data_IF_619731443402
#
_entry.id   IF_619731443402
#
_cell.length_a   1.000
_cell.length_b   1.000
_cell.length_c   1.000
_cell.angle_alpha   90.00
_cell.angle_beta   90.00
_cell.angle_gamma   90.00
#
_symmetry.space_group_name_H-M   'P 1'
#
loop_
_entity.id
_entity.type
_entity.pdbx_description
1 polymer ?
#
# COMPACT_ATOMS: atom_id res chain seq x y z
N UNK A 1 -19.13 -45.90 64.61
CA UNK A 1 -18.28 -44.48 65.29
C UNK A 1 -18.27 -43.79 64.13
N UNK A 2 -18.14 -42.67 63.65
CA UNK A 2 -18.48 -41.94 62.49
C UNK A 2 -16.67 -41.40 62.50
N UNK A 3 -16.51 -42.07 60.85
CA UNK A 3 -15.37 -40.73 60.32
C UNK A 3 -15.23 -40.54 58.66
N UNK A 4 -15.13 -39.03 58.56
CA UNK A 4 -15.30 -38.45 57.55
C UNK A 4 -14.93 -38.22 56.39
N UNK A 5 -14.82 -38.22 55.28
CA UNK A 5 -14.31 -37.50 54.48
C UNK A 5 -13.31 -36.76 54.06
N UNK A 6 -12.20 -37.18 53.22
CA UNK A 6 -11.33 -36.08 52.52
C UNK A 6 -11.35 -36.27 50.67
N UNK A 7 -11.91 -35.14 50.00
CA UNK A 7 -11.38 -35.18 48.82
C UNK A 7 -10.43 -34.07 48.80
N UNK A 8 -9.02 -34.62 48.12
CA UNK A 8 -8.42 -33.95 47.73
C UNK A 8 -8.55 -32.79 46.43
N UNK A 9 -8.87 -31.99 46.58
CA UNK A 9 -8.71 -30.66 45.09
C UNK A 9 -7.27 -30.55 45.36
N UNK A 10 -6.82 -30.97 43.84
CA UNK A 10 -5.36 -30.63 43.59
C UNK A 10 -5.41 -29.60 42.50
N UNK A 11 -5.25 -27.85 43.40
CA UNK A 11 -5.29 -26.71 42.51
C UNK A 11 -4.14 -27.23 41.48
N UNK A 12 -4.33 -27.69 40.21
CA UNK A 12 -3.35 -26.87 38.98
C UNK A 12 -3.18 -25.01 38.84
N UNK A 13 -2.33 -24.57 39.23
CA UNK A 13 -2.00 -23.23 39.01
C UNK A 13 -0.95 -23.68 37.88
N UNK A 14 -1.64 -23.11 36.65
CA UNK A 14 -0.76 -22.79 35.23
C UNK A 14 -0.28 -21.74 35.70
N UNK A 15 0.76 -21.48 36.01
CA UNK A 15 1.53 -20.17 35.55
C UNK A 15 1.34 -19.83 33.59
N UNK A 16 0.32 -18.84 33.39
CA UNK A 16 0.22 -18.57 32.27
C UNK A 16 1.45 -17.22 32.21
N UNK A 17 2.41 -17.75 31.50
CA UNK A 17 3.28 -16.68 31.32
C UNK A 17 3.07 -15.24 30.12
N UNK A 18 2.75 -14.33 30.29
CA UNK A 18 2.59 -13.25 29.29
C UNK A 18 3.42 -13.33 28.57
N UNK A 19 2.88 -13.78 27.50
CA UNK A 19 3.60 -13.45 26.14
C UNK A 19 3.29 -11.96 25.98
N UNK A 20 4.67 -11.19 26.18
CA UNK A 20 4.74 -10.04 25.62
C UNK A 20 4.39 -9.92 24.36
N UNK A 21 3.43 -9.11 24.25
CA UNK A 21 3.16 -8.53 22.59
C UNK A 21 3.40 -8.22 22.13
N UNK A 22 4.53 -8.25 21.25
CA UNK A 22 5.52 -7.41 20.40
C UNK A 22 4.80 -6.55 19.61
N UNK A 23 5.15 -5.30 20.13
CA UNK A 23 4.21 -3.91 19.41
C UNK A 23 4.91 -4.32 17.52
N UNK A 24 3.71 -4.64 16.67
CA UNK A 24 3.91 -4.68 15.89
C UNK A 24 5.03 -3.44 14.78
N UNK A 25 4.71 -2.13 15.27
CA UNK A 25 5.72 -1.82 15.21
C UNK A 25 6.25 -0.61 15.78
N UNK A 26 7.81 -0.56 15.23
CA UNK A 26 8.79 0.55 16.35
C UNK A 26 8.70 1.93 15.42
N UNK A 27 8.90 3.09 16.23
CA UNK A 27 8.89 4.36 16.02
C UNK A 27 9.81 4.82 16.95
N UNK A 28 11.07 5.47 15.94
CA UNK A 28 11.99 6.36 15.98
C UNK A 28 12.04 7.78 15.42
N UNK A 29 12.65 8.89 15.83
CA UNK A 29 12.43 10.26 15.43
C UNK A 29 12.90 10.20 13.70
N UNK A 30 11.47 10.26 12.92
CA UNK A 30 11.83 10.65 11.13
C UNK A 30 11.71 9.28 10.58
N UNK A 31 11.75 7.47 11.51
CA UNK A 31 11.58 6.91 10.92
C UNK A 31 10.43 5.76 11.73
N UNK A 32 9.76 5.03 10.67
CA UNK A 32 8.58 3.76 11.40
C UNK A 32 9.11 2.41 11.06
N UNK A 33 9.06 1.60 11.04
CA UNK A 33 9.50 0.68 11.07
C UNK A 33 8.20 -0.55 11.38
N UNK A 34 7.05 -0.69 11.02
CA UNK A 34 6.31 -2.10 11.09
C UNK A 34 6.18 -3.66 10.50
N UNK A 35 6.83 -4.77 11.64
CA UNK A 35 6.58 -5.65 10.94
C UNK A 35 5.10 -6.94 10.65
N UNK A 36 4.95 -8.12 10.85
CA UNK A 36 4.10 -8.49 10.91
C UNK A 36 3.09 -8.35 11.60
N UNK A 37 1.90 -8.17 11.59
CA UNK A 37 0.74 -7.79 12.29
C UNK A 37 -0.10 -7.08 11.78
N UNK A 38 -1.31 -6.72 12.77
CA UNK A 38 -2.33 -5.90 12.70
C UNK A 38 -2.63 -4.23 13.37
N UNK A 39 -2.59 -3.50 11.99
CA UNK A 39 -2.60 -1.78 12.70
C UNK A 39 -3.93 -1.25 12.53
N UNK A 40 -4.60 -0.57 13.29
CA UNK A 40 -5.88 -0.09 13.19
C UNK A 40 -5.26 1.28 12.13
N UNK A 41 -4.16 1.89 12.54
CA UNK A 41 -3.87 3.35 11.77
C UNK A 41 -2.18 3.52 11.68
N UNK A 42 -2.24 4.26 10.35
CA UNK A 42 -0.65 4.60 10.45
C UNK A 42 -0.79 6.32 9.88
N UNK A 43 0.19 6.91 10.63
CA UNK A 43 0.80 8.03 10.66
C UNK A 43 2.16 8.45 10.85
N UNK A 44 2.78 8.36 9.39
CA UNK A 44 4.20 8.71 9.37
C UNK A 44 4.80 10.02 8.77
N UNK A 45 6.09 10.18 9.68
CA UNK A 45 6.68 11.11 8.96
C UNK A 45 7.92 11.26 8.92
N UNK A 46 8.94 11.17 7.76
CA UNK A 46 10.67 10.67 7.18
C UNK A 46 10.24 9.51 6.86
N UNK A 47 11.18 8.44 6.63
CA UNK A 47 11.02 7.36 5.96
C UNK A 47 9.71 5.90 6.76
N UNK A 48 9.15 5.55 6.01
CA UNK A 48 8.05 4.34 6.96
C UNK A 48 8.44 2.79 5.80
N UNK A 49 8.96 1.99 6.66
CA UNK A 49 9.07 0.65 6.37
C UNK A 49 8.12 -0.53 6.79
N UNK A 50 7.43 -0.65 5.85
CA UNK A 50 6.01 -1.96 6.11
C UNK A 50 6.22 -3.30 5.78
N UNK A 51 6.11 -4.32 6.37
CA UNK A 51 6.78 -5.69 6.28
C UNK A 51 5.83 -6.71 6.33
N UNK A 52 4.54 -7.13 5.50
CA UNK A 52 3.45 -8.39 5.93
C UNK A 52 2.55 -7.46 6.94
N UNK A 53 2.61 -6.66 7.77
CA UNK A 53 1.53 -5.53 7.49
C UNK A 53 0.52 -5.42 7.18
N UNK A 54 -1.59 -5.15 8.37
CA UNK A 54 -2.51 -5.07 7.27
C UNK A 54 -3.06 -4.00 8.17
N UNK A 55 -3.19 -3.02 7.64
CA UNK A 55 -3.39 -1.88 8.01
C UNK A 55 -5.29 -1.52 7.82
N UNK A 56 -6.00 -1.24 8.92
CA UNK A 56 -7.21 -1.69 8.60
C UNK A 56 -7.89 -0.35 8.88
N UNK A 57 -7.62 0.80 8.39
CA UNK A 57 -8.18 2.27 8.85
C UNK A 57 -7.08 2.82 7.28
N UNK A 58 -6.88 4.10 7.71
CA UNK A 58 -6.14 5.46 6.95
C UNK A 58 -4.93 5.21 7.25
N UNK A 59 -3.76 5.22 6.12
CA UNK A 59 -2.37 5.84 6.50
C UNK A 59 -2.22 6.74 5.93
N UNK A 60 -1.52 7.42 6.30
CA UNK A 60 -0.60 8.29 5.42
C UNK A 60 0.68 9.11 6.30
N UNK A 61 1.89 8.86 5.06
CA UNK A 61 2.75 9.03 4.97
C UNK A 61 3.11 9.95 4.31
N UNK A 62 3.83 11.01 5.31
CA UNK A 62 4.50 12.33 5.06
C UNK A 62 6.15 12.29 4.45
N UNK A 63 7.04 11.43 3.49
CA UNK A 63 8.21 11.27 3.43
C UNK A 63 7.90 9.80 2.24
N UNK A 64 9.16 8.96 2.68
CA UNK A 64 9.27 7.79 1.92
C UNK A 64 8.50 6.56 2.33
N UNK A 65 7.60 6.32 1.60
CA UNK A 65 6.72 4.94 1.84
C UNK A 65 7.63 3.34 1.51
N UNK A 66 8.20 2.41 2.05
CA UNK A 66 8.97 1.38 1.51
C UNK A 66 7.86 -0.21 2.02
N UNK A 67 6.91 -0.08 0.97
CA UNK A 67 5.75 -1.62 1.73
C UNK A 67 6.09 -2.52 0.97
N UNK A 68 6.01 -3.61 1.98
CA UNK A 68 6.12 -5.03 1.15
C UNK A 68 5.32 -6.54 2.10
N UNK A 69 3.97 -6.85 1.16
CA UNK A 69 3.31 -7.76 1.79
C UNK A 69 2.54 -7.31 2.46
N UNK A 70 2.12 -5.93 1.89
CA UNK A 70 0.76 -5.16 3.40
C UNK A 70 -0.47 -4.94 2.78
N UNK A 71 -1.10 -5.38 3.37
CA UNK A 71 -2.30 -4.70 3.05
C UNK A 71 -3.28 -3.38 3.79
N UNK A 72 -3.52 -2.44 2.97
CA UNK A 72 -3.64 -1.23 2.80
C UNK A 72 -5.56 -0.94 3.10
N UNK A 73 -6.30 -0.26 3.85
CA UNK A 73 -7.57 -0.45 4.00
C UNK A 73 -7.64 1.03 2.53
N UNK A 74 -6.81 2.17 3.21
CA UNK A 74 -6.72 3.33 2.39
C UNK A 74 -5.23 3.83 2.82
N UNK A 75 -4.89 4.75 1.53
CA UNK A 75 -3.36 4.78 1.47
C UNK A 75 -3.07 6.29 0.75
N UNK A 76 -2.32 7.49 1.57
CA UNK A 76 -2.38 9.11 1.26
C UNK A 76 -0.81 9.10 1.59
N UNK A 77 0.15 9.26 0.67
CA UNK A 77 1.67 9.59 0.66
C UNK A 77 1.86 11.04 -0.31
N UNK A 78 2.10 11.78 0.78
CA UNK A 78 2.85 13.14 0.18
C UNK A 78 4.69 12.68 0.66
N UNK A 79 5.14 11.94 -0.96
CA UNK A 79 6.88 12.01 -1.29
C UNK A 79 6.58 10.59 -2.03
N UNK A 80 7.53 9.63 -1.82
CA UNK A 80 7.85 8.49 -2.17
C UNK A 80 7.01 7.57 -1.82
N UNK A 81 6.69 6.56 -2.79
CA UNK A 81 6.27 4.92 -2.40
C UNK A 81 7.06 4.21 -3.41
N UNK A 82 6.80 3.33 -2.88
CA UNK A 82 7.70 1.46 -2.92
C UNK A 82 6.48 0.86 -2.33
N UNK A 83 5.77 0.08 -3.04
CA UNK A 83 5.32 -0.74 -2.82
C UNK A 83 5.68 -2.25 -3.71
N UNK A 84 5.57 -3.21 -2.96
CA UNK A 84 5.89 -4.60 -3.15
C UNK A 84 4.68 -5.72 -2.51
N UNK A 85 4.26 -6.38 -3.86
CA UNK A 85 2.70 -7.49 -3.32
C UNK A 85 2.36 -6.46 -2.58
N UNK A 86 1.92 -5.26 -2.38
CA UNK A 86 0.65 -4.87 -1.93
C UNK A 86 -0.34 -4.57 -2.07
N UNK A 87 -1.86 -4.90 -1.43
CA UNK A 87 -3.07 -4.55 -1.57
C UNK A 87 -3.55 -3.13 -0.83
N UNK A 88 -4.30 -2.28 -1.95
CA UNK A 88 -4.98 -1.22 -1.51
C UNK A 88 -6.36 -1.23 -1.69
N UNK A 89 -7.31 -1.20 -0.50
CA UNK A 89 -8.95 -1.92 -0.63
C UNK A 89 -9.53 -0.70 -1.10
N UNK A 90 -9.21 0.99 -0.89
CA UNK A 90 -10.24 1.86 -0.83
C UNK A 90 -9.54 2.79 -1.41
N UNK A 91 -9.49 4.24 -1.46
CA UNK A 91 -8.61 5.32 -2.35
C UNK A 91 -7.30 4.69 -1.56
N UNK A 92 -6.43 5.66 -2.99
CA UNK A 92 -4.87 5.58 -2.76
C UNK A 92 -4.90 7.06 -3.34
N UNK A 93 -4.13 7.87 -2.62
CA UNK A 93 -3.49 9.02 -3.42
C UNK A 93 -2.25 9.60 -3.15
N UNK A 94 -1.09 9.23 -4.22
CA UNK A 94 0.08 9.46 -3.95
C UNK A 94 0.76 10.79 -4.60
N UNK A 95 1.32 11.41 -3.90
CA UNK A 95 1.91 13.02 -4.04
C UNK A 95 3.10 12.84 -3.88
N UNK A 96 3.68 12.49 -5.07
CA UNK A 96 4.77 12.10 -5.47
C UNK A 96 5.68 10.70 -6.47
N UNK A 97 6.34 10.28 -6.01
CA UNK A 97 6.77 8.92 -7.34
C UNK A 97 6.37 8.01 -6.47
N UNK A 98 5.99 6.99 -7.21
CA UNK A 98 5.47 5.43 -7.08
C UNK A 98 5.89 4.89 -8.15
N UNK A 99 6.56 3.13 -7.78
CA UNK A 99 6.90 2.43 -7.71
C UNK A 99 5.89 1.47 -7.48
N UNK A 100 5.10 0.12 -8.21
CA UNK A 100 4.42 -0.65 -7.36
C UNK A 100 4.47 -1.53 -8.55
N UNK A 101 5.09 -3.01 -7.43
CA UNK A 101 5.38 -4.27 -8.68
C UNK A 101 4.11 -5.11 -7.74
N UNK A 102 4.00 -6.38 -8.31
CA UNK A 102 2.97 -6.92 -7.99
C UNK A 102 1.65 -6.64 -6.92
N UNK A 103 1.24 -5.50 -7.78
CA UNK A 103 0.06 -4.85 -6.23
C UNK A 103 -0.89 -4.50 -6.70
N UNK A 104 -1.86 -4.50 -6.35
CA UNK A 104 -3.24 -4.28 -6.67
C UNK A 104 -3.76 -3.07 -6.01
N UNK A 105 -4.94 -2.30 -6.89
CA UNK A 105 -5.48 -1.26 -6.58
C UNK A 105 -7.16 -1.22 -6.32
N UNK A 106 -7.78 -1.82 -5.39
CA UNK A 106 -8.99 -2.03 -5.83
C UNK A 106 -10.37 -0.42 -6.24
N UNK A 107 -9.64 0.31 -5.73
CA UNK A 107 -10.54 1.53 -6.03
C UNK A 107 -9.60 2.36 -6.92
N UNK A 108 -10.33 3.65 -7.61
CA UNK A 108 -9.70 4.51 -8.37
C UNK A 108 -7.94 5.13 -7.49
N UNK A 109 -6.84 5.27 -8.28
CA UNK A 109 -5.86 5.79 -7.88
C UNK A 109 -5.39 6.91 -8.27
N UNK A 110 -5.30 7.62 -7.59
CA UNK A 110 -5.00 9.62 -7.96
C UNK A 110 -3.18 9.50 -7.50
N UNK A 111 -2.59 10.28 -8.94
CA UNK A 111 -0.89 10.26 -8.44
C UNK A 111 -0.82 11.53 -8.83
N UNK A 112 -0.16 12.53 -8.30
CA UNK A 112 0.32 13.67 -8.44
C UNK A 112 1.91 13.72 -8.64
N UNK A 113 2.36 13.17 -9.85
CA UNK A 113 3.65 12.66 -10.25
C UNK A 113 4.35 13.04 -11.64
N UNK A 114 5.28 13.37 -11.65
CA UNK A 114 5.91 13.07 -13.13
C UNK A 114 6.00 11.50 -13.75
N UNK A 115 6.38 10.63 -12.50
CA UNK A 115 6.76 9.46 -13.10
C UNK A 115 5.60 8.19 -12.06
N UNK A 116 5.11 7.45 -12.39
CA UNK A 116 4.34 6.70 -12.50
C UNK A 116 4.86 5.29 -12.97
N UNK A 117 4.88 4.20 -12.22
CA UNK A 117 5.39 2.77 -12.50
C UNK A 117 4.95 1.66 -11.73
N UNK A 118 4.44 1.22 -12.74
CA UNK A 118 3.20 -0.07 -12.79
C UNK A 118 4.30 -1.65 -13.12
N UNK A 119 4.51 -2.49 -12.48
CA UNK A 119 4.91 -3.71 -12.73
C UNK A 119 4.56 -4.81 -12.18
N UNK A 120 3.74 -5.71 -13.18
CA UNK A 120 2.89 -7.38 -12.64
C UNK A 120 1.81 -6.64 -11.78
N UNK A 121 1.84 -5.25 -11.93
CA UNK A 121 0.48 -4.59 -11.14
C UNK A 121 -0.89 -4.16 -11.60
N UNK A 122 -1.81 -4.31 -10.49
CA UNK A 122 -3.28 -3.81 -11.21
C UNK A 122 -4.24 -2.62 -10.53
N UNK A 123 -4.80 -1.87 -11.32
CA UNK A 123 -5.84 -0.78 -11.06
C UNK A 123 -6.82 -1.44 -11.44
N UNK A 124 -7.85 -1.70 -10.25
CA UNK A 124 -9.34 -2.38 -10.84
C UNK A 124 -10.68 -0.64 -11.25
N UNK A 125 -9.49 0.15 -11.35
CA UNK A 125 -10.73 1.19 -11.55
C UNK A 125 -9.62 2.54 -12.67
N UNK A 126 -10.06 3.32 -12.13
CA UNK A 126 -9.46 4.30 -13.29
C UNK A 126 -8.10 4.84 -12.18
N UNK A 127 -6.95 5.71 -12.89
CA UNK A 127 -5.86 6.16 -12.66
C UNK A 127 -6.12 7.68 -13.12
N UNK A 128 -5.42 8.87 -12.50
CA UNK A 128 -5.83 10.02 -12.15
C UNK A 128 -4.23 10.54 -12.33
N UNK A 129 -4.04 10.88 -13.30
CA UNK A 129 -2.71 11.77 -13.40
C UNK A 129 -3.02 13.11 -13.17
N UNK A 130 -3.08 13.72 -11.89
CA UNK A 130 -2.88 15.11 -11.71
C UNK A 130 -1.69 15.88 -11.60
N UNK A 131 -2.11 17.28 -11.77
CA UNK A 131 -1.48 18.35 -12.11
C UNK A 131 -0.06 18.46 -11.46
N UNK A 132 1.01 18.75 -11.59
CA UNK A 132 2.63 18.84 -11.44
C UNK A 132 2.88 19.95 -11.83
N UNK A 133 3.82 20.38 -11.22
CA UNK A 133 4.27 21.96 -11.32
C UNK A 133 5.39 21.76 -12.93
N UNK A 134 5.53 20.51 -13.21
CA UNK A 134 6.54 19.79 -14.56
C UNK A 134 5.91 19.27 -15.18
N UNK A 135 5.93 19.37 -17.13
CA UNK A 135 4.63 19.61 -17.84
C UNK A 135 5.22 17.69 -18.51
N UNK A 136 6.13 17.18 -17.99
CA UNK A 136 6.10 15.91 -18.77
C UNK A 136 5.97 14.65 -17.11
N UNK A 137 4.76 14.16 -17.30
CA UNK A 137 3.76 13.57 -16.98
C UNK A 137 4.07 11.89 -17.56
N UNK A 138 4.68 10.86 -17.18
CA UNK A 138 4.81 10.14 -17.61
C UNK A 138 4.42 8.30 -16.85
N UNK A 139 3.65 7.69 -17.14
CA UNK A 139 2.70 6.57 -16.51
C UNK A 139 3.71 4.81 -17.66
N UNK A 140 4.23 4.09 -16.49
CA UNK A 140 4.71 3.19 -17.41
C UNK A 140 4.35 1.82 -16.54
N UNK A 141 3.45 1.00 -17.56
CA UNK A 141 2.95 0.07 -17.31
C UNK A 141 3.64 -1.59 -17.73
N UNK A 142 4.26 -1.99 -17.23
CA UNK A 142 5.55 -3.37 -17.74
C UNK A 142 4.90 -4.50 -17.13
N UNK A 143 5.45 -5.29 -18.01
CA UNK A 143 5.50 -6.84 -17.83
C UNK A 143 3.59 -6.84 -18.10
N UNK A 144 2.73 -7.80 -16.92
CA UNK A 144 1.67 -7.75 -17.23
C UNK A 144 0.55 -6.83 -16.01
N UNK A 145 0.97 -5.65 -16.04
CA UNK A 145 0.20 -4.06 -15.57
C UNK A 145 -1.30 -4.41 -16.75
N UNK A 146 -2.04 -3.95 -15.48
CA UNK A 146 -3.22 -4.10 -16.51
C UNK A 146 -4.10 -2.61 -15.34
N UNK A 147 -4.78 -1.76 -16.28
CA UNK A 147 -5.66 -0.48 -15.51
C UNK A 147 -6.58 -1.31 -16.46
N UNK A 148 -8.12 -1.53 -15.58
CA UNK A 148 -9.24 -1.90 -15.62
C UNK A 148 -10.23 -0.45 -15.48
N UNK A 149 -9.72 0.67 -16.32
CA UNK A 149 -10.57 1.89 -16.26
C UNK A 149 -9.63 2.76 -17.45
N UNK A 150 -10.23 4.22 -17.51
CA UNK A 150 -9.11 5.14 -17.63
C UNK A 150 -8.17 5.50 -17.33
N UNK A 151 -6.91 6.01 -17.90
CA UNK A 151 -5.65 6.51 -17.58
C UNK A 151 -6.32 8.07 -17.89
N UNK A 152 -6.27 9.20 -17.02
CA UNK A 152 -7.06 10.63 -16.90
C UNK A 152 -5.88 11.34 -16.44
N UNK A 153 -5.15 12.15 -17.81
CA UNK A 153 -3.87 13.30 -17.30
C UNK A 153 -4.78 14.39 -17.45
N UNK A 154 -4.44 15.08 -16.36
CA UNK A 154 -5.33 16.65 -15.86
C UNK A 154 -4.21 17.86 -16.64
N UNK A 155 -3.18 17.71 -17.22
CA UNK A 155 -2.28 18.27 -18.10
C UNK A 155 -2.53 18.60 -19.60
N UNK A 156 -2.87 17.26 -19.91
CA UNK A 156 -3.50 17.03 -21.35
C UNK A 156 -1.77 16.70 -22.14
N UNK A 157 -0.71 16.39 -21.84
CA UNK A 157 0.13 16.11 -22.02
C UNK A 157 0.89 14.95 -21.42
N UNK A 158 -0.05 14.31 -21.32
CA UNK A 158 0.15 12.75 -20.73
C UNK A 158 0.86 12.07 -21.46
N UNK A 159 2.31 10.90 -21.36
CA UNK A 159 2.52 9.83 -21.95
C UNK A 159 2.25 8.62 -20.92
N UNK A 160 1.60 7.53 -21.61
CA UNK A 160 1.99 6.19 -21.28
C UNK A 160 2.48 5.20 -22.13
N UNK A 161 3.50 4.72 -21.68
CA UNK A 161 4.10 3.28 -22.07
C UNK A 161 3.70 2.11 -21.52
N UNK A 162 3.18 1.47 -22.54
CA UNK A 162 2.72 0.32 -22.29
C UNK A 162 3.64 -1.01 -22.81
N UNK A 163 4.34 -1.93 -21.99
CA UNK A 163 5.03 -2.64 -22.03
C UNK A 163 4.72 -4.28 -22.11
N UNK A 164 5.56 -5.16 -22.58
CA UNK A 164 5.06 -6.81 -22.06
C UNK A 164 3.67 -6.61 -22.83
N UNK A 165 2.67 -7.77 -21.96
CA UNK A 165 1.47 -8.48 -21.73
C UNK A 165 0.38 -7.54 -20.87
N UNK A 166 1.05 -5.81 -20.64
CA UNK A 166 0.30 -5.20 -20.12
C UNK A 166 -0.83 -4.58 -21.00
N UNK A 167 -1.89 -3.96 -20.47
CA UNK A 167 -3.19 -3.19 -20.71
C UNK A 167 -3.88 -2.71 -20.13
N UNK A 168 -4.74 -1.62 -21.08
CA UNK A 168 -5.83 -0.89 -20.39
C UNK A 168 -6.96 -1.05 -21.03
N UNK A 169 -8.09 -1.21 -20.43
CA UNK A 169 -9.33 -1.30 -20.61
C UNK A 169 -10.29 -0.32 -21.26
N UNK A 170 -9.90 0.38 -20.90
CA UNK A 170 -10.17 2.50 -21.09
C UNK A 170 -9.91 2.66 -21.80
N UNK A 171 -9.76 4.47 -21.78
CA UNK A 171 -9.51 5.34 -22.65
C UNK A 171 -8.11 5.77 -22.09
N UNK A 172 -7.15 6.24 -23.08
CA UNK A 172 -6.24 7.28 -22.10
C UNK A 172 -6.84 8.77 -23.02
N UNK A 173 -6.84 9.84 -21.53
CA UNK A 173 -7.60 11.26 -21.77
C UNK A 173 -6.72 12.19 -21.48
N UNK A 174 -6.11 12.95 -22.39
CA UNK A 174 -5.36 14.12 -21.88
C UNK A 174 -3.72 13.69 -22.03
N UNK A 175 -3.57 12.31 -22.60
CA UNK A 175 -2.38 11.71 -23.18
C UNK A 175 -2.19 10.58 -24.21
N UNK A 176 -1.00 10.34 -24.49
CA UNK A 176 -0.46 9.72 -25.73
C UNK A 176 -0.15 8.03 -25.16
N UNK A 177 -0.71 7.19 -25.30
CA UNK A 177 0.06 6.02 -25.56
C UNK A 177 1.41 5.81 -26.47
N UNK A 178 2.05 5.17 -26.17
CA UNK A 178 3.59 5.16 -26.65
C UNK A 178 4.23 4.30 -26.82
N UNK A 179 3.65 2.82 -27.69
CA UNK A 179 4.15 1.78 -28.24
C UNK A 179 5.79 2.11 -28.33
N UNK A 180 6.84 1.17 -27.75
CA UNK A 180 8.25 0.54 -28.01
C UNK A 180 8.13 -0.80 -27.89
#
# INVERSE_FOLDING_TARGET
MKFKQAVSAMLLTSAIGAVHADEVCKYMPGHITCGKGEVKKLIGNGSVTLNGTKITHKTQVNGTLNADDVTFNSLDVSGSATLTECKVLQEAQIKGALKASSSVFEQPLTVHSTTTKLIDSKVNANLYIKHTDTPNQEVFLERHSEINGDIIFEDGQGKVYVRGDSKISGQVIGGNIINK
#
